data_IF_774492008358
#
_entry.id   IF_774492008358
#
_cell.length_a   1.000
_cell.length_b   1.000
_cell.length_c   1.000
_cell.angle_alpha   90.00
_cell.angle_beta   90.00
_cell.angle_gamma   90.00
#
_symmetry.space_group_name_H-M   'P 1'
#
loop_
_entity.id
_entity.type
_entity.pdbx_description
1 polymer ?
#
# COMPACT_ATOMS: atom_id res chain seq x y z
N UNK A 1 -36.15 -16.14 -61.87
CA UNK A 1 -36.58 -17.16 -60.75
C UNK A 1 -36.03 -17.21 -59.63
N UNK A 2 -36.28 -16.34 -58.29
CA UNK A 2 -35.45 -15.90 -57.59
C UNK A 2 -34.52 -17.42 -57.03
N UNK A 3 -33.04 -17.32 -56.49
CA UNK A 3 -32.72 -18.22 -55.14
C UNK A 3 -32.49 -17.27 -54.48
N UNK A 4 -33.74 -16.93 -53.56
CA UNK A 4 -33.99 -17.02 -52.03
C UNK A 4 -33.12 -17.66 -51.23
N UNK A 5 -31.87 -17.39 -50.89
CA UNK A 5 -30.88 -18.01 -50.08
C UNK A 5 -31.58 -17.48 -48.53
N UNK A 6 -32.47 -18.56 -48.48
CA UNK A 6 -33.49 -19.04 -47.31
C UNK A 6 -32.34 -18.98 -46.25
N UNK A 7 -32.06 -18.16 -45.40
CA UNK A 7 -30.35 -18.47 -44.14
C UNK A 7 -31.72 -20.07 -43.56
N UNK A 8 -31.15 -21.28 -43.26
CA UNK A 8 -31.49 -22.08 -43.15
C UNK A 8 -31.59 -22.24 -41.15
N UNK A 9 -32.78 -22.09 -41.08
CA UNK A 9 -33.42 -21.11 -39.60
C UNK A 9 -32.85 -22.41 -38.39
N UNK A 10 -32.34 -23.68 -39.12
CA UNK A 10 -31.45 -24.31 -37.95
C UNK A 10 -30.09 -24.03 -37.97
N UNK A 11 -29.63 -23.41 -38.85
CA UNK A 11 -28.43 -22.59 -37.98
C UNK A 11 -28.00 -21.67 -37.16
N UNK A 12 -29.42 -20.78 -37.16
CA UNK A 12 -29.40 -19.58 -36.77
C UNK A 12 -29.24 -19.85 -34.80
N UNK A 13 -29.91 -20.98 -34.40
CA UNK A 13 -29.24 -21.05 -32.75
C UNK A 13 -27.95 -21.42 -32.46
N UNK A 14 -27.29 -22.19 -33.21
CA UNK A 14 -25.51 -22.26 -33.51
C UNK A 14 -24.65 -21.20 -33.71
N UNK A 15 -25.32 -20.06 -34.31
CA UNK A 15 -25.22 -18.91 -34.49
C UNK A 15 -24.68 -18.26 -33.48
N UNK A 16 -26.19 -17.91 -33.06
CA UNK A 16 -26.21 -17.00 -31.24
C UNK A 16 -25.55 -17.84 -30.40
N UNK A 17 -25.67 -19.11 -30.36
CA UNK A 17 -24.72 -19.91 -29.08
C UNK A 17 -23.59 -19.74 -29.24
N UNK A 18 -22.67 -19.86 -30.04
CA UNK A 18 -21.52 -19.09 -30.63
C UNK A 18 -21.46 -17.96 -30.74
N UNK A 19 -21.98 -17.11 -31.13
CA UNK A 19 -21.74 -15.44 -30.02
C UNK A 19 -21.75 -15.36 -28.45
N UNK A 20 -22.80 -16.10 -28.26
CA UNK A 20 -23.28 -15.67 -26.57
C UNK A 20 -22.19 -16.60 -25.86
N UNK A 21 -21.17 -17.90 -26.18
CA UNK A 21 -19.64 -18.00 -25.91
C UNK A 21 -19.04 -17.35 -26.13
N UNK A 22 -18.64 -16.86 -27.15
CA UNK A 22 -17.68 -16.35 -27.45
C UNK A 22 -17.92 -14.65 -26.43
N UNK A 23 -18.92 -14.05 -26.74
CA UNK A 23 -19.29 -12.99 -25.57
C UNK A 23 -18.62 -13.04 -23.58
N UNK A 24 -19.66 -14.19 -23.61
CA UNK A 24 -19.12 -15.00 -22.10
C UNK A 24 -17.83 -15.35 -21.58
N UNK A 25 -17.07 -16.28 -22.91
CA UNK A 25 -15.34 -15.95 -22.75
C UNK A 25 -14.85 -14.67 -23.18
N UNK A 26 -14.99 -13.87 -23.28
CA UNK A 26 -14.58 -12.58 -22.95
C UNK A 26 -14.78 -11.84 -22.06
N UNK A 27 -15.96 -11.82 -21.49
CA UNK A 27 -16.47 -11.14 -20.39
C UNK A 27 -15.61 -11.64 -19.50
N UNK A 28 -15.93 -13.60 -19.22
CA UNK A 28 -14.78 -13.91 -18.12
C UNK A 28 -13.66 -13.73 -18.43
N UNK A 29 -12.62 -13.69 -19.55
CA UNK A 29 -11.23 -13.07 -19.60
C UNK A 29 -11.18 -11.84 -19.01
N UNK A 30 -12.18 -10.89 -19.27
CA UNK A 30 -12.17 -9.36 -18.58
C UNK A 30 -11.98 -9.32 -17.01
N UNK A 31 -12.92 -10.43 -16.58
CA UNK A 31 -13.10 -10.33 -15.15
C UNK A 31 -12.12 -11.57 -14.11
N UNK A 32 -11.06 -11.84 -14.91
CA UNK A 32 -9.81 -12.68 -14.78
C UNK A 32 -9.30 -11.33 -13.85
N UNK A 33 -9.27 -11.41 -12.65
CA UNK A 33 -8.11 -10.59 -11.74
C UNK A 33 -6.65 -10.98 -12.13
N UNK A 34 -6.39 -9.32 -12.39
CA UNK A 34 -4.97 -9.15 -12.57
C UNK A 34 -4.27 -9.90 -11.11
N UNK A 35 -3.14 -10.78 -11.31
CA UNK A 35 -2.32 -11.08 -10.40
C UNK A 35 -1.13 -10.10 -10.23
N UNK A 36 -1.26 -9.32 -9.46
CA UNK A 36 0.48 -8.59 -9.42
C UNK A 36 1.25 -9.16 -9.57
N UNK A 37 2.27 -8.32 -9.84
CA UNK A 37 3.74 -9.13 -10.61
C UNK A 37 4.63 -9.89 -8.89
N UNK A 38 4.69 -10.93 -9.32
CA UNK A 38 5.43 -11.84 -8.04
C UNK A 38 6.55 -10.76 -7.58
N UNK A 39 7.35 -10.29 -8.78
CA UNK A 39 8.59 -9.36 -8.21
C UNK A 39 8.32 -8.05 -7.46
N UNK A 40 7.05 -7.63 -7.98
CA UNK A 40 6.85 -6.53 -7.58
C UNK A 40 6.06 -6.48 -6.10
N UNK A 41 5.61 -7.66 -6.08
CA UNK A 41 5.13 -8.28 -4.29
C UNK A 41 6.20 -8.33 -3.52
N UNK A 42 7.05 -8.85 -3.95
CA UNK A 42 8.21 -9.16 -2.92
C UNK A 42 8.90 -7.96 -2.69
N UNK A 43 9.25 -6.88 -3.21
CA UNK A 43 9.95 -5.74 -3.24
C UNK A 43 9.07 -4.94 -2.37
N UNK A 44 7.76 -4.82 -2.37
CA UNK A 44 6.43 -3.86 -1.68
C UNK A 44 6.79 -4.86 -0.07
N UNK A 45 6.88 -6.22 -0.53
CA UNK A 45 6.64 -6.60 1.33
C UNK A 45 8.16 -6.58 1.85
N UNK A 46 9.20 -6.43 1.11
CA UNK A 46 10.73 -6.13 2.08
C UNK A 46 10.91 -4.65 2.70
N UNK A 47 10.25 -4.06 1.79
CA UNK A 47 10.07 -2.89 1.94
C UNK A 47 9.23 -2.41 3.15
N UNK A 48 7.88 -2.96 3.17
CA UNK A 48 7.26 -2.57 3.98
C UNK A 48 7.84 -3.28 5.39
N UNK A 49 8.21 -4.72 5.35
CA UNK A 49 8.23 -4.97 6.79
C UNK A 49 10.10 -4.41 7.14
N UNK A 50 10.82 -4.06 6.48
CA UNK A 50 11.81 -3.17 6.61
C UNK A 50 11.42 -2.32 7.60
N UNK A 51 10.68 -1.40 7.24
CA UNK A 51 9.68 0.19 7.64
C UNK A 51 9.04 -0.44 8.96
N UNK A 52 8.92 -1.44 9.02
CA UNK A 52 7.81 -2.07 10.13
C UNK A 52 8.38 -2.20 11.12
N UNK A 53 9.68 -2.78 11.02
CA UNK A 53 10.93 -2.95 11.69
C UNK A 53 11.24 -2.00 12.87
N UNK A 54 11.50 -0.97 12.10
CA UNK A 54 12.10 0.44 12.53
C UNK A 54 11.40 0.81 13.23
N UNK A 55 9.93 1.07 12.78
CA UNK A 55 9.00 1.91 13.42
C UNK A 55 9.14 0.85 14.93
N UNK A 56 9.09 -0.14 14.91
CA UNK A 56 8.63 -1.20 16.21
C UNK A 56 9.53 -1.02 17.13
N UNK A 57 11.01 -0.58 16.76
CA UNK A 57 12.29 -0.03 17.08
C UNK A 57 12.47 0.98 17.78
N UNK A 58 11.86 2.13 17.22
CA UNK A 58 11.84 3.48 17.50
C UNK A 58 10.35 3.61 18.61
N UNK A 59 9.30 2.77 18.53
CA UNK A 59 7.85 2.73 19.45
C UNK A 59 8.79 2.12 20.67
N UNK A 60 9.81 1.00 20.61
CA UNK A 60 10.87 0.10 22.09
C UNK A 60 11.36 1.98 22.49
N UNK A 61 12.31 2.36 21.98
CA UNK A 61 12.90 3.42 22.39
C UNK A 61 12.15 4.42 23.16
N UNK A 62 10.58 4.63 22.23
CA UNK A 62 9.93 5.29 23.35
C UNK A 62 9.50 5.10 24.79
N UNK A 63 9.09 4.07 24.22
CA UNK A 63 8.80 3.26 25.73
C UNK A 63 9.92 3.11 27.14
N UNK A 64 10.78 3.07 26.39
CA UNK A 64 12.06 2.95 26.97
C UNK A 64 12.53 4.39 27.54
N UNK A 65 12.28 5.35 26.99
CA UNK A 65 12.59 6.83 27.02
C UNK A 65 11.55 6.91 28.80
N UNK A 66 10.04 6.36 28.30
CA UNK A 66 9.19 6.19 29.70
C UNK A 66 9.54 5.64 30.84
N UNK A 67 10.41 4.81 30.63
CA UNK A 67 10.39 3.98 31.80
C UNK A 67 12.16 5.03 32.50
N UNK A 68 12.79 5.29 31.71
CA UNK A 68 14.10 5.79 32.16
C UNK A 68 14.54 7.40 32.12
N UNK A 69 13.28 7.76 31.45
CA UNK A 69 13.82 9.05 31.35
C UNK A 69 14.88 9.64 30.85
N UNK A 70 15.73 8.74 29.88
CA UNK A 70 16.76 9.18 28.83
C UNK A 70 16.27 9.23 27.98
N UNK A 71 16.52 10.43 26.95
CA UNK A 71 16.63 10.82 25.68
C UNK A 71 16.99 10.16 24.92
N UNK A 72 16.14 9.86 23.73
CA UNK A 72 16.47 8.88 22.68
C UNK A 72 16.52 9.10 21.40
N UNK A 73 17.49 9.24 20.28
CA UNK A 73 17.39 9.73 18.77
C UNK A 73 16.80 8.38 18.22
N UNK A 74 15.48 8.89 17.31
CA UNK A 74 14.75 7.72 16.53
C UNK A 74 15.64 7.81 15.28
N UNK A 75 15.45 6.28 14.56
CA UNK A 75 15.81 6.08 13.39
C UNK A 75 15.12 6.31 12.39
N UNK A 76 15.30 6.35 10.86
CA UNK A 76 14.43 6.67 9.63
C UNK A 76 15.30 5.99 8.72
N UNK A 77 16.77 5.18 8.61
CA UNK A 77 17.32 5.29 7.62
C UNK A 77 16.71 4.13 6.75
N UNK A 78 16.04 2.66 6.68
CA UNK A 78 14.85 2.17 6.32
C UNK A 78 14.16 2.95 5.00
N UNK A 79 13.62 3.82 5.98
CA UNK A 79 12.64 4.61 5.19
C UNK A 79 12.95 5.36 4.18
N UNK A 80 14.11 6.41 4.52
CA UNK A 80 14.92 6.87 3.31
C UNK A 80 15.16 6.00 1.91
N UNK A 81 15.81 4.72 2.44
CA UNK A 81 16.27 3.67 1.66
C UNK A 81 15.00 3.12 0.35
N UNK A 82 13.75 2.99 1.17
CA UNK A 82 12.30 2.56 0.41
C UNK A 82 11.59 3.50 0.01
N UNK A 83 11.51 4.44 0.08
CA UNK A 83 10.95 5.71 0.02
C UNK A 83 10.07 5.61 -1.31
N UNK A 84 10.81 5.36 -2.45
CA UNK A 84 10.86 4.95 -3.89
C UNK A 84 10.12 3.81 -3.93
N UNK A 85 10.17 2.89 -3.81
CA UNK A 85 9.20 1.34 -3.90
C UNK A 85 7.76 1.76 -2.79
N UNK A 86 7.87 2.21 -1.55
CA UNK A 86 6.85 2.21 -1.45
C UNK A 86 6.01 3.23 -1.77
N UNK A 87 6.57 4.68 -1.97
CA UNK A 87 5.53 5.67 -3.13
C UNK A 87 4.82 5.35 -4.41
N UNK A 88 5.63 4.33 -5.10
CA UNK A 88 4.81 3.92 -6.50
C UNK A 88 4.05 2.69 -6.26
N UNK A 89 4.44 1.67 -4.87
CA UNK A 89 3.00 0.84 -4.83
C UNK A 89 2.26 0.73 -3.47
N UNK A 90 2.61 1.64 -2.90
CA UNK A 90 1.79 2.18 -1.31
C UNK A 90 1.80 3.36 -0.91
N UNK A 91 1.37 4.24 -2.00
CA UNK A 91 1.37 5.89 -2.40
C UNK A 91 0.87 6.60 -0.60
N UNK A 92 -0.24 5.90 0.15
CA UNK A 92 -1.05 6.45 0.91
C UNK A 92 -0.21 5.86 1.69
N UNK A 93 0.54 4.95 2.16
CA UNK A 93 1.23 4.61 3.45
C UNK A 93 2.31 5.27 3.38
N UNK A 94 2.94 5.56 2.50
CA UNK A 94 4.19 6.02 2.27
C UNK A 94 4.03 7.92 2.37
N UNK A 95 3.21 8.46 2.34
CA UNK A 95 2.48 9.50 2.84
C UNK A 95 2.63 9.64 4.30
N UNK A 96 1.81 8.64 4.91
CA UNK A 96 1.46 8.85 5.89
C UNK A 96 2.79 8.35 7.17
N UNK A 97 4.32 7.72 6.53
CA UNK A 97 4.83 7.42 7.19
C UNK A 97 6.51 8.57 7.17
N UNK A 98 6.55 9.27 5.96
CA UNK A 98 6.89 10.66 5.62
C UNK A 98 6.26 11.88 6.44
N UNK A 99 5.04 12.06 6.87
CA UNK A 99 4.66 12.82 8.04
C UNK A 99 4.76 12.88 8.80
N UNK A 100 4.70 11.41 9.34
CA UNK A 100 5.45 10.74 10.87
C UNK A 100 6.32 11.04 10.94
N UNK A 101 7.84 10.80 10.01
CA UNK A 101 9.19 11.52 10.17
C UNK A 101 9.99 12.73 10.01
N UNK A 102 8.88 13.53 9.80
CA UNK A 102 9.05 15.41 9.44
C UNK A 102 8.33 15.29 10.92
N UNK A 103 7.76 14.75 11.92
CA UNK A 103 7.85 15.42 12.69
C UNK A 103 8.17 14.41 13.93
N UNK A 104 9.47 13.62 13.79
CA UNK A 104 10.41 12.80 14.75
C UNK A 104 11.36 13.69 15.45
N UNK A 105 11.81 14.94 14.45
CA UNK A 105 12.79 15.90 15.70
C UNK A 105 11.71 17.31 16.67
N UNK A 106 10.59 17.31 16.57
CA UNK A 106 9.82 17.23 17.42
C UNK A 106 9.69 16.55 18.70
N UNK A 107 9.44 15.32 18.84
CA UNK A 107 9.33 14.38 19.30
C UNK A 107 10.96 14.17 20.22
N UNK A 108 12.12 13.76 19.66
CA UNK A 108 13.11 14.19 20.05
C UNK A 108 13.57 15.17 21.21
N UNK A 109 13.31 16.47 20.51
CA UNK A 109 13.29 17.48 21.25
C UNK A 109 12.21 18.27 22.81
N UNK A 110 11.33 17.39 22.18
CA UNK A 110 10.50 17.45 23.60
C UNK A 110 11.11 15.97 24.45
N UNK A 111 11.80 15.41 24.30
CA UNK A 111 12.65 14.01 24.75
C UNK A 111 13.63 14.78 25.91
N UNK A 112 13.90 15.63 25.07
CA UNK A 112 15.09 16.88 25.45
C UNK A 112 14.94 17.49 26.55
N UNK A 113 13.83 18.33 26.52
CA UNK A 113 13.16 18.86 27.18
C UNK A 113 12.73 19.03 28.65
N UNK A 114 13.10 18.05 29.45
CA UNK A 114 12.86 17.29 30.62
C UNK A 114 12.82 18.15 31.65
N UNK A 115 12.59 18.98 32.56
CA UNK A 115 12.21 19.93 33.20
C UNK A 115 13.03 19.14 34.67
N UNK A 116 13.18 19.92 35.64
CA UNK A 116 13.47 19.54 37.02
C UNK A 116 13.31 17.98 37.51
N UNK A 117 14.19 17.40 38.19
CA UNK A 117 13.88 16.07 38.98
C UNK A 117 13.35 14.75 37.26
N UNK A 118 13.97 14.83 36.03
CA UNK A 118 13.30 14.73 34.99
C UNK A 118 11.86 14.44 34.94
N UNK A 119 11.33 15.49 35.02
CA UNK A 119 9.57 15.80 35.02
C UNK A 119 9.47 16.20 33.29
N UNK A 120 8.56 15.31 33.03
CA UNK A 120 8.11 15.97 31.15
C UNK A 120 6.69 17.18 31.53
N UNK A 121 6.85 17.80 31.13
CA UNK A 121 5.64 18.92 30.62
C UNK A 121 4.97 18.45 30.00
N UNK A 122 3.38 18.67 30.06
CA UNK A 122 2.46 18.13 29.64
C UNK A 122 2.22 18.11 28.28
N UNK A 123 2.77 19.40 27.36
CA UNK A 123 2.92 19.96 26.16
C UNK A 123 4.02 19.14 25.34
N UNK A 124 5.51 18.72 26.19
CA UNK A 124 6.25 17.50 25.85
C UNK A 124 5.82 16.15 25.10
N UNK A 125 4.63 15.87 26.35
CA UNK A 125 4.08 14.98 26.88
C UNK A 125 3.63 14.46 25.18
N UNK A 126 2.34 15.05 25.21
CA UNK A 126 1.60 15.15 24.42
C UNK A 126 2.59 15.06 23.29
N UNK A 127 3.02 15.59 22.68
CA UNK A 127 4.18 15.66 21.52
C UNK A 127 4.57 14.19 21.46
N UNK A 128 5.12 13.34 22.21
CA UNK A 128 5.94 12.30 22.30
C UNK A 128 4.82 11.07 22.02
N UNK A 129 3.54 11.26 22.65
CA UNK A 129 2.22 10.51 22.72
C UNK A 129 1.80 10.39 21.28
N UNK A 130 1.68 11.63 20.41
CA UNK A 130 1.09 11.73 19.31
C UNK A 130 1.80 11.05 18.82
N UNK A 131 3.34 11.35 18.59
CA UNK A 131 4.34 10.96 17.13
C UNK A 131 3.81 9.23 17.93
N UNK A 132 4.17 8.50 18.66
CA UNK A 132 3.90 7.20 19.10
C UNK A 132 2.30 6.67 18.44
N UNK A 133 1.41 7.58 18.35
CA UNK A 133 -0.08 6.94 18.00
C UNK A 133 -0.07 6.96 16.36
N UNK A 134 0.41 8.29 16.30
CA UNK A 134 1.17 8.40 14.67
C UNK A 134 1.44 7.07 14.40
N UNK A 135 2.75 6.76 14.75
CA UNK A 135 3.86 5.51 14.61
C UNK A 135 3.02 4.03 14.13
N UNK A 136 2.01 3.74 15.06
CA UNK A 136 0.82 2.72 15.30
C UNK A 136 -0.32 3.16 14.39
N UNK A 137 -0.41 3.93 14.03
CA UNK A 137 -1.74 4.24 12.81
C UNK A 137 -0.45 3.89 11.35
N UNK A 138 0.56 4.16 11.04
CA UNK A 138 1.70 4.44 10.27
C UNK A 138 1.66 3.17 9.91
N UNK A 139 2.32 2.23 10.86
CA UNK A 139 2.45 0.21 11.07
C UNK A 139 1.25 -0.34 10.26
N UNK A 140 0.10 0.50 10.86
CA UNK A 140 -0.95 -0.73 10.30
C UNK A 140 -1.19 -0.15 8.99
N UNK A 141 -1.72 1.51 8.40
CA UNK A 141 -1.33 1.70 6.98
C UNK A 141 -0.45 0.93 6.07
N UNK A 142 0.69 0.66 6.60
CA UNK A 142 1.78 -0.17 5.92
C UNK A 142 1.79 -1.98 5.69
N UNK A 143 0.95 -2.53 6.54
CA UNK A 143 0.45 -3.64 6.70
C UNK A 143 -0.53 -3.77 5.96
N UNK A 144 -1.69 -2.74 6.07
CA UNK A 144 -3.20 -2.76 4.91
C UNK A 144 -2.51 -3.08 4.04
N UNK A 145 -1.41 -2.34 3.40
CA UNK A 145 -1.25 -2.39 1.88
C UNK A 145 -0.63 -3.51 1.38
N UNK A 146 0.09 -4.55 1.89
CA UNK A 146 0.18 -5.84 1.82
C UNK A 146 -1.19 -6.42 1.91
N UNK A 147 -2.19 -6.26 2.42
CA UNK A 147 -3.34 -6.82 2.05
C UNK A 147 -4.46 -6.47 0.78
N UNK A 148 -3.68 -5.69 -0.42
CA UNK A 148 -3.88 -5.50 -1.33
C UNK A 148 -4.57 -6.36 -2.16
N UNK A 149 -6.11 -6.33 -2.83
CA UNK A 149 -6.73 -7.59 -3.19
C UNK A 149 -6.30 -7.44 -5.05
N UNK A 150 -6.17 -8.88 -5.38
CA UNK A 150 -6.48 -8.82 -6.75
C UNK A 150 -7.23 -7.96 -7.49
N UNK A 151 -6.86 -6.93 -8.28
CA UNK A 151 -7.45 -5.85 -9.09
C UNK A 151 -8.55 -6.85 -9.95
N UNK A 152 -9.70 -6.46 -10.30
CA UNK A 152 -10.36 -6.90 -10.88
C UNK A 152 -11.73 -5.59 -11.80
N UNK A 153 -12.17 -5.73 -12.67
CA UNK A 153 -13.11 -4.95 -13.18
C UNK A 153 -12.10 -3.81 -14.16
N UNK A 154 -12.45 -2.88 -14.13
CA UNK A 154 -11.97 -1.66 -15.04
C UNK A 154 -10.64 -1.45 -14.86
N UNK A 155 -9.73 -1.38 -13.66
CA UNK A 155 -8.79 -1.30 -13.48
C UNK A 155 -7.91 -2.33 -13.71
N UNK A 156 -8.39 -3.11 -13.77
CA UNK A 156 -7.51 -4.78 -14.60
C UNK A 156 -7.58 -4.61 -15.60
N UNK A 157 -8.97 -4.26 -16.51
CA UNK A 157 -9.03 -3.90 -17.72
C UNK A 157 -7.64 -3.13 -18.62
N UNK A 158 -7.38 -1.58 -17.82
CA UNK A 158 -7.21 -0.45 -18.51
C UNK A 158 -5.36 -0.84 -18.15
N UNK A 159 -5.18 -1.20 -17.18
CA UNK A 159 -3.86 -2.14 -17.19
C UNK A 159 -3.26 -2.81 -17.79
N UNK A 160 -4.09 -3.88 -18.23
CA UNK A 160 -4.50 -5.00 -19.38
C UNK A 160 -3.88 -4.38 -21.44
N UNK A 161 -4.57 -2.97 -20.69
CA UNK A 161 -4.57 -2.50 -22.45
C UNK A 161 -3.86 -1.65 -22.49
N UNK A 162 -3.18 -0.26 -21.67
CA UNK A 162 -2.05 0.02 -21.30
C UNK A 162 -0.96 -1.08 -21.39
N UNK A 163 -0.50 -2.05 -20.83
CA UNK A 163 0.30 -2.91 -20.81
C UNK A 163 0.58 -3.75 -22.34
N UNK A 164 -0.12 -3.53 -23.26
CA UNK A 164 -0.20 -4.20 -24.33
C UNK A 164 0.37 -2.86 -25.21
N UNK A 165 0.15 -1.53 -24.79
CA UNK A 165 0.82 -0.43 -25.80
C UNK A 165 1.94 0.01 -25.52
N UNK A 166 2.54 -0.45 -24.58
CA UNK A 166 3.67 -0.28 -24.28
C UNK A 166 4.97 -1.41 -24.54
N UNK A 167 4.16 -1.80 -25.43
CA UNK A 167 5.04 -2.97 -25.86
C UNK A 167 5.37 -3.33 -27.50
N UNK A 168 4.87 -1.96 -27.80
CA UNK A 168 5.28 -1.34 -29.66
C UNK A 168 5.94 -0.40 -29.43
#
# INVERSE_FOLDING_TARGET
MDTERTWDDGSVPYLVAAIVAAVAAVVGWLARPLVPDPEERRELTDAVSAVDRELAANLELTTMFDQTKQAVTLENGEFARYSATLARHAAPAAAAVAKLYDRMSLAESAMERRGPANSLRPEDRSLIEGWEGDAREAQRSLRESLEARPSAGWPALSARLHGRFARR
#
